data_IF_028292861249
#
_entry.id   IF_028292861249
#
_cell.length_a   1.000
_cell.length_b   1.000
_cell.length_c   1.000
_cell.angle_alpha   90.00
_cell.angle_beta   90.00
_cell.angle_gamma   90.00
#
_symmetry.space_group_name_H-M   'P 1'
#
loop_
_entity.id
_entity.type
_entity.pdbx_description
1 polymer ?
#
# COMPACT_ATOMS: atom_id res chain seq x y z
N UNK A 1 -4.74 -21.91 8.26
CA UNK A 1 -5.14 -20.92 8.69
C UNK A 1 -6.07 -20.10 8.09
N UNK A 2 -7.54 -20.80 8.40
CA UNK A 2 -7.73 -21.41 9.63
C UNK A 2 -9.42 -22.17 8.71
N UNK A 3 -8.99 -22.49 7.48
CA UNK A 3 -10.28 -23.10 6.47
C UNK A 3 -9.88 -23.79 5.51
N UNK A 4 -9.27 -22.73 4.88
CA UNK A 4 -8.30 -23.02 3.51
C UNK A 4 -7.00 -23.79 3.45
N UNK A 5 -6.82 -24.76 2.37
CA UNK A 5 -6.34 -25.78 2.02
C UNK A 5 -4.94 -24.89 1.27
N UNK A 6 -4.88 -24.15 0.45
CA UNK A 6 -4.22 -23.10 -0.26
C UNK A 6 -3.86 -21.75 0.08
N UNK A 7 -2.66 -20.88 -0.08
CA UNK A 7 -3.01 -19.65 -0.08
C UNK A 7 -3.34 -19.26 -1.70
N UNK A 8 -4.50 -18.41 -1.70
CA UNK A 8 -4.74 -17.78 -2.90
C UNK A 8 -4.00 -16.40 -3.59
N UNK A 9 -2.99 -16.03 -2.60
CA UNK A 9 -2.21 -14.99 -3.36
C UNK A 9 -1.08 -15.38 -4.08
N UNK A 10 -0.18 -15.03 -4.55
CA UNK A 10 0.85 -15.04 -5.10
C UNK A 10 1.69 -13.63 -4.24
N UNK A 11 2.74 -14.03 -4.11
CA UNK A 11 3.62 -13.56 -3.56
C UNK A 11 5.36 -13.44 -4.40
N UNK A 12 5.82 -12.07 -4.75
CA UNK A 12 7.28 -12.18 -5.47
C UNK A 12 7.54 -11.20 -4.43
N UNK A 13 9.35 -11.25 -4.53
CA UNK A 13 10.02 -10.01 -3.95
C UNK A 13 10.62 -9.28 -5.01
N UNK A 14 10.43 -7.73 -5.00
CA UNK A 14 10.75 -6.79 -5.83
C UNK A 14 11.97 -6.24 -5.82
N UNK A 15 12.66 -6.88 -4.78
CA UNK A 15 14.10 -6.50 -4.36
C UNK A 15 14.86 -7.86 -3.29
N UNK A 16 15.55 -8.48 -3.60
CA UNK A 16 16.19 -9.24 -2.65
C UNK A 16 15.84 -8.82 -0.94
N UNK A 17 15.51 -10.04 -0.19
CA UNK A 17 15.10 -10.26 0.91
C UNK A 17 15.13 -11.62 1.76
N UNK A 18 15.59 -11.20 2.99
CA UNK A 18 15.52 -12.53 3.87
C UNK A 18 14.39 -12.62 4.37
N UNK A 19 13.70 -13.98 4.64
CA UNK A 19 12.46 -14.32 5.19
C UNK A 19 12.59 -15.55 6.30
N UNK A 20 11.73 -15.35 7.47
CA UNK A 20 11.77 -16.47 8.63
C UNK A 20 10.09 -17.13 8.07
N UNK A 21 10.48 -18.36 8.03
CA UNK A 21 9.16 -19.07 7.30
C UNK A 21 8.56 -20.01 8.85
N UNK A 22 6.93 -19.45 8.99
CA UNK A 22 6.55 -21.00 9.96
C UNK A 22 5.37 -21.13 9.46
N UNK A 23 5.88 -22.86 9.71
CA UNK A 23 4.76 -23.75 9.52
C UNK A 23 3.68 -23.65 10.02
N UNK A 24 2.38 -23.60 8.96
CA UNK A 24 1.02 -23.21 9.58
C UNK A 24 0.41 -23.62 10.67
N UNK A 25 0.92 -25.54 10.29
CA UNK A 25 0.55 -26.42 11.35
C UNK A 25 1.40 -26.24 12.56
N UNK A 26 2.20 -25.40 12.84
CA UNK A 26 3.58 -25.16 14.21
C UNK A 26 2.55 -24.17 14.48
N UNK A 27 2.44 -23.15 13.89
CA UNK A 27 1.70 -21.67 13.84
C UNK A 27 0.14 -21.75 14.57
N UNK A 28 -0.61 -22.63 14.48
CA UNK A 28 -1.97 -23.06 14.43
C UNK A 28 -1.91 -23.66 16.10
N UNK A 29 -0.63 -24.45 15.95
CA UNK A 29 -0.44 -25.16 17.39
C UNK A 29 -0.17 -24.41 18.89
N UNK A 30 0.94 -23.29 18.56
CA UNK A 30 1.33 -22.29 19.11
C UNK A 30 -0.23 -21.48 19.59
N UNK A 31 -0.54 -20.81 18.50
CA UNK A 31 -2.33 -20.27 18.77
C UNK A 31 -3.14 -20.46 19.43
N UNK A 32 -3.20 -21.92 19.37
CA UNK A 32 -3.87 -22.65 20.25
C UNK A 32 -3.91 -22.79 21.91
N UNK A 33 -2.22 -22.86 22.52
CA UNK A 33 -2.01 -23.39 23.54
C UNK A 33 -1.64 -21.80 24.24
N UNK A 34 -1.96 -20.26 23.38
CA UNK A 34 -1.78 -19.30 23.78
C UNK A 34 -2.58 -18.10 23.99
N UNK A 35 -3.54 -17.80 24.48
CA UNK A 35 -4.88 -16.72 24.29
C UNK A 35 -4.06 -15.33 24.17
N UNK A 36 -3.13 -15.04 24.41
CA UNK A 36 -2.30 -13.75 24.59
C UNK A 36 -1.59 -13.75 23.10
N UNK A 37 -1.32 -14.92 22.35
CA UNK A 37 -0.77 -14.62 20.52
C UNK A 37 -2.08 -15.02 19.80
N UNK A 38 -3.08 -15.53 20.24
CA UNK A 38 -4.79 -15.29 19.27
C UNK A 38 -5.41 -14.16 19.77
N UNK A 39 -4.98 -13.65 21.13
CA UNK A 39 -5.93 -12.14 20.65
C UNK A 39 -5.10 -11.15 19.87
N UNK A 40 -3.51 -10.96 19.99
CA UNK A 40 -2.85 -10.40 19.08
C UNK A 40 -3.17 -10.55 18.02
N UNK A 41 -3.16 -11.87 16.92
CA UNK A 41 -3.35 -12.38 15.87
C UNK A 41 -5.04 -11.70 15.04
N UNK A 42 -5.53 -12.07 16.25
CA UNK A 42 -6.82 -11.53 16.25
C UNK A 42 -6.97 -9.77 15.70
N UNK A 43 -6.51 -9.32 16.41
CA UNK A 43 -6.46 -7.45 16.39
C UNK A 43 -5.66 -7.69 15.13
N UNK A 44 -4.49 -7.61 14.53
CA UNK A 44 -4.34 -7.86 13.53
C UNK A 44 -4.69 -8.39 12.11
N UNK A 45 -5.43 -8.52 12.28
CA UNK A 45 -6.79 -9.34 11.35
C UNK A 45 -7.63 -8.21 11.23
N UNK A 46 -8.56 -7.81 12.82
CA UNK A 46 -9.30 -6.80 12.61
C UNK A 46 -8.73 -5.44 11.81
N UNK A 47 -7.63 -4.92 12.31
CA UNK A 47 -6.88 -3.98 11.53
C UNK A 47 -6.76 -4.33 10.01
N UNK A 48 -6.36 -5.48 9.80
CA UNK A 48 -6.54 -5.33 8.08
C UNK A 48 -7.49 -5.44 7.57
N UNK A 49 -8.85 -6.03 8.17
CA UNK A 49 -10.12 -6.01 7.54
C UNK A 49 -10.49 -4.55 7.33
N UNK A 50 -10.31 -3.76 8.47
CA UNK A 50 -10.72 -2.52 8.56
C UNK A 50 -9.68 -1.48 7.28
N UNK A 51 -8.54 -1.61 7.12
CA UNK A 51 -7.97 -1.07 5.95
C UNK A 51 -8.26 -1.38 4.55
N UNK A 52 -8.94 -2.90 4.45
CA UNK A 52 -9.48 -3.60 3.08
C UNK A 52 -10.66 -2.40 3.09
N UNK A 53 -11.93 -2.49 3.93
CA UNK A 53 -13.14 -1.87 4.14
C UNK A 53 -12.65 -0.46 3.39
N UNK A 54 -11.56 0.46 4.00
CA UNK A 54 -11.48 1.54 3.47
C UNK A 54 -11.03 1.71 1.83
N UNK A 55 -10.20 0.47 1.81
CA UNK A 55 -10.07 0.67 0.21
C UNK A 55 -11.01 0.38 -0.62
N UNK A 56 -12.05 -0.86 -0.36
CA UNK A 56 -13.52 -0.58 -1.16
C UNK A 56 -13.54 0.74 -1.25
N UNK A 57 -13.93 1.76 0.26
CA UNK A 57 -14.54 2.93 -0.32
C UNK A 57 -13.71 3.65 -1.43
N UNK A 58 -12.43 3.75 -0.68
CA UNK A 58 -11.65 4.52 -2.17
C UNK A 58 -12.26 3.86 -3.40
N UNK A 59 -12.28 2.72 -3.70
CA UNK A 59 -12.67 2.09 -5.23
C UNK A 59 -13.97 2.99 -5.76
N UNK A 60 -14.54 3.37 -4.93
CA UNK A 60 -16.15 3.99 -5.52
C UNK A 60 -15.42 5.36 -5.94
N UNK A 61 -14.42 5.98 -5.37
CA UNK A 61 -15.13 7.34 -5.76
C UNK A 61 -14.79 7.49 -7.13
N UNK A 62 -15.55 8.67 -7.76
CA UNK A 62 -16.30 8.01 -8.90
C UNK A 62 -14.83 8.98 -10.35
N UNK A 63 -14.45 9.76 -9.43
CA UNK A 63 -12.87 9.94 -10.42
C UNK A 63 -11.39 9.46 -10.56
N UNK A 64 -11.33 8.82 -11.60
CA UNK A 64 -10.18 7.98 -11.60
C UNK A 64 -8.71 9.19 -11.20
N UNK A 65 -8.95 10.48 -11.11
CA UNK A 65 -7.64 11.18 -11.04
C UNK A 65 -7.47 10.94 -8.85
N UNK A 66 -9.04 11.24 -8.39
CA UNK A 66 -8.67 11.24 -6.53
C UNK A 66 -8.62 9.69 -6.60
N UNK A 67 -8.44 8.82 -7.08
CA UNK A 67 -8.40 7.02 -6.72
C UNK A 67 -7.06 7.07 -6.79
N UNK A 68 -6.12 7.71 -7.81
CA UNK A 68 -4.84 7.69 -7.97
C UNK A 68 -3.77 8.42 -7.27
N UNK A 69 -4.54 9.54 -6.59
CA UNK A 69 -4.15 10.41 -5.23
C UNK A 69 -4.36 9.71 -4.43
N UNK A 70 -5.07 9.29 -3.76
CA UNK A 70 -5.05 8.64 -2.76
C UNK A 70 -4.23 7.50 -2.72
N UNK A 71 -4.26 6.68 -3.63
CA UNK A 71 -3.75 5.51 -3.74
C UNK A 71 -2.00 5.74 -3.21
N UNK A 72 -1.72 7.07 -4.01
CA UNK A 72 -0.35 7.56 -3.93
C UNK A 72 0.14 7.67 -2.20
N UNK A 73 -1.09 8.09 -1.86
CA UNK A 73 -0.90 8.71 -0.33
C UNK A 73 -0.73 7.68 0.41
N UNK A 74 -1.73 6.69 0.12
CA UNK A 74 -1.50 5.64 0.88
C UNK A 74 -0.05 4.72 0.87
N UNK A 75 0.65 4.84 -0.17
CA UNK A 75 1.90 4.17 -0.41
C UNK A 75 3.08 5.42 -0.21
N UNK A 76 2.70 6.76 0.04
CA UNK A 76 3.54 7.32 1.06
C UNK A 76 3.89 6.99 2.18
N UNK A 77 2.49 7.00 3.13
CA UNK A 77 2.43 6.90 4.45
C UNK A 77 2.79 5.16 4.66
N UNK A 78 2.47 4.19 3.94
CA UNK A 78 3.34 3.13 4.24
C UNK A 78 4.53 2.46 4.24
N UNK A 79 5.20 3.34 2.91
CA UNK A 79 6.32 2.93 2.44
C UNK A 79 7.14 3.92 2.08
N UNK A 80 6.71 4.96 2.55
CA UNK A 80 7.84 6.41 2.19
C UNK A 80 8.70 6.78 3.32
N UNK A 81 9.81 6.83 3.35
CA UNK A 81 10.98 7.04 3.95
C UNK A 81 11.76 8.21 3.73
N UNK A 82 11.78 9.36 4.96
CA UNK A 82 12.24 10.25 4.99
C UNK A 82 13.89 10.73 3.80
N UNK A 83 13.81 11.63 3.05
CA UNK A 83 14.87 11.72 1.91
C UNK A 83 15.34 13.23 1.99
N UNK A 84 14.92 13.82 1.53
CA UNK A 84 15.84 15.26 1.65
C UNK A 84 14.97 16.07 1.80
N UNK A 85 15.12 17.35 2.58
CA UNK A 85 14.45 18.48 2.55
C UNK A 85 12.97 18.40 3.17
N UNK A 86 12.41 17.73 4.24
CA UNK A 86 11.45 17.34 4.63
C UNK A 86 10.22 16.65 3.38
N UNK A 87 10.93 15.83 2.29
CA UNK A 87 10.35 15.16 1.06
C UNK A 87 10.34 13.58 1.73
N UNK A 88 9.60 13.06 1.20
CA UNK A 88 9.45 11.62 1.53
C UNK A 88 9.60 10.74 0.41
N UNK A 89 10.65 9.69 -0.43
CA UNK A 89 10.87 8.77 -1.19
C UNK A 89 10.26 7.16 -0.86
N UNK A 90 9.71 6.92 -1.41
CA UNK A 90 9.76 5.11 -1.66
C UNK A 90 10.99 4.66 -2.15
N UNK A 91 11.91 3.83 -1.23
CA UNK A 91 12.78 3.23 -1.03
C UNK A 91 13.37 2.07 -2.92
N UNK A 92 12.07 1.89 -2.87
CA UNK A 92 12.00 0.77 -4.02
C UNK A 92 11.47 1.17 -5.57
N UNK A 93 11.58 0.81 -6.86
CA UNK A 93 11.09 1.36 -8.16
C UNK A 93 9.22 1.35 -7.48
N UNK A 94 8.63 1.66 -7.77
CA UNK A 94 7.25 1.39 -8.32
C UNK A 94 6.97 2.08 -10.12
N UNK A 95 5.85 0.84 -10.26
CA UNK A 95 5.61 1.05 -11.97
C UNK A 95 4.46 1.61 -11.82
N UNK A 96 4.05 2.17 -13.08
CA UNK A 96 2.74 3.08 -13.29
C UNK A 96 1.96 1.76 -13.62
N UNK A 97 1.81 0.86 -14.18
CA UNK A 97 1.04 -0.22 -14.96
C UNK A 97 0.46 -0.94 -12.76
N UNK A 98 1.37 -0.63 -11.79
CA UNK A 98 1.02 -1.13 -10.45
C UNK A 98 0.27 -0.07 -9.97
N UNK A 99 0.61 1.32 -10.51
CA UNK A 99 -0.34 2.45 -10.04
C UNK A 99 -1.96 1.96 -10.26
N UNK A 100 -2.03 2.37 -11.78
CA UNK A 100 -2.83 1.79 -12.60
C UNK A 100 -3.79 0.84 -11.65
N UNK A 101 -2.76 -0.33 -11.14
CA UNK A 101 -3.73 -1.83 -10.53
C UNK A 101 -4.17 -1.25 -9.21
N UNK A 102 -3.61 -0.49 -8.83
CA UNK A 102 -3.84 -0.34 -7.20
C UNK A 102 -5.29 0.70 -7.03
N UNK A 103 -4.93 1.70 -8.04
CA UNK A 103 -6.41 3.02 -8.24
C UNK A 103 -7.35 2.18 -8.97
N UNK A 104 -7.41 1.12 -9.73
CA UNK A 104 -8.58 1.08 -10.40
C UNK A 104 -8.70 1.66 -11.42
N UNK A 105 -7.50 2.03 -11.91
CA UNK A 105 -7.59 2.97 -13.30
C UNK A 105 -6.39 2.18 -14.26
N UNK A 106 -6.77 2.96 -16.01
CA UNK A 106 -5.55 2.68 -16.83
C UNK A 106 -4.54 3.13 -16.41
N UNK A 107 -3.49 2.41 -17.21
CA UNK A 107 -1.90 2.82 -17.08
C UNK A 107 -1.82 4.40 -17.95
N UNK A 108 -2.97 4.29 -18.71
CA UNK A 108 -3.16 5.99 -19.80
C UNK A 108 -3.33 6.80 -18.24
N UNK A 109 -4.71 7.08 -17.90
CA UNK A 109 -4.84 7.46 -17.05
C UNK A 109 -3.91 7.80 -15.25
N UNK A 110 -3.73 6.63 -15.18
CA UNK A 110 -2.36 7.30 -14.03
C UNK A 110 -0.99 7.87 -14.33
N UNK A 111 -0.80 7.13 -15.72
CA UNK A 111 0.38 7.83 -16.09
C UNK A 111 0.05 9.87 -16.66
N UNK A 112 -1.44 10.16 -16.88
CA UNK A 112 -1.85 11.30 -17.24
C UNK A 112 -1.77 12.19 -15.84
N UNK A 113 -2.46 11.48 -14.51
CA UNK A 113 -1.75 12.14 -13.45
C UNK A 113 -0.76 12.36 -12.43
N UNK A 114 -0.08 11.31 -12.72
CA UNK A 114 1.45 11.87 -12.81
C UNK A 114 2.22 12.47 -13.20
N UNK A 115 1.94 12.86 -14.49
CA UNK A 115 2.41 14.16 -14.99
C UNK A 115 1.53 15.45 -14.85
N UNK A 116 0.51 15.42 -14.54
CA UNK A 116 0.05 16.63 -14.08
C UNK A 116 0.19 16.97 -12.47
N UNK A 117 0.39 15.97 -11.26
CA UNK A 117 0.96 16.27 -10.16
C UNK A 117 2.49 16.55 -10.17
N UNK A 118 3.22 15.87 -11.85
CA UNK A 118 4.41 16.30 -11.69
C UNK A 118 4.64 17.90 -12.20
N UNK A 119 3.72 18.23 -13.34
CA UNK A 119 3.63 19.81 -13.82
C UNK A 119 3.57 20.74 -12.54
N UNK A 120 2.28 20.14 -11.29
CA UNK A 120 2.48 20.66 -10.08
C UNK A 120 3.52 21.00 -9.03
N UNK A 121 4.44 20.13 -9.08
CA UNK A 121 5.74 20.04 -8.19
C UNK A 121 5.21 19.71 -7.08
N UNK A 122 4.23 18.73 -6.88
CA UNK A 122 3.26 17.75 -5.79
C UNK A 122 4.49 16.74 -5.60
N UNK A 123 4.53 15.70 -6.74
CA UNK A 123 4.97 14.33 -6.82
C UNK A 123 6.11 14.93 -8.25
N UNK A 124 7.24 14.15 -7.95
CA UNK A 124 8.64 13.55 -8.87
C UNK A 124 8.11 12.22 -9.25
N UNK A 125 8.29 12.02 -10.26
CA UNK A 125 8.77 10.32 -10.73
C UNK A 125 10.03 10.09 -11.85
N UNK A 126 10.57 9.28 -11.71
CA UNK A 126 11.77 9.29 -12.85
C UNK A 126 12.34 7.80 -12.56
N UNK A 127 12.55 7.06 -13.13
CA UNK A 127 13.38 5.51 -13.30
C UNK A 127 12.58 4.45 -12.24
N UNK A 128 11.03 4.75 -12.44
CA UNK A 128 10.06 4.64 -11.37
C UNK A 128 9.64 4.73 -9.90
N UNK A 129 11.08 5.64 -9.16
CA UNK A 129 11.12 6.35 -8.17
C UNK A 129 9.94 7.41 -7.68
N UNK A 130 9.16 7.13 -7.06
CA UNK A 130 8.70 8.12 -6.24
C UNK A 130 9.06 9.14 -5.06
N UNK A 131 8.91 10.41 -5.59
CA UNK A 131 9.44 11.25 -4.77
C UNK A 131 8.40 12.74 -4.62
N UNK A 132 7.59 12.38 -2.61
CA UNK A 132 6.53 13.18 -2.72
C UNK A 132 7.07 14.54 -2.01
N UNK A 133 7.05 15.37 -2.96
CA UNK A 133 7.27 16.87 -2.36
C UNK A 133 6.56 17.78 -1.73
N UNK A 134 5.24 17.54 -1.96
CA UNK A 134 4.23 18.51 -1.37
C UNK A 134 3.44 17.22 -0.03
N UNK A 135 4.48 16.52 1.13
CA UNK A 135 3.79 16.08 1.95
C UNK A 135 2.22 16.31 2.37
N UNK A 136 2.37 17.56 2.58
CA UNK A 136 1.03 18.17 3.64
C UNK A 136 -0.76 17.83 2.36
N UNK A 137 -0.30 17.94 1.28
CA UNK A 137 -1.38 17.55 0.40
C UNK A 137 -1.28 16.41 -0.05
N UNK A 138 -0.93 14.98 0.29
CA UNK A 138 -0.86 13.36 0.51
C UNK A 138 -1.53 13.07 1.51
N UNK A 139 -0.80 13.73 2.62
CA UNK A 139 -1.46 13.69 4.26
C UNK A 139 -3.29 14.24 4.26
N UNK A 140 -3.67 15.21 3.54
CA UNK A 140 -4.83 15.53 3.91
C UNK A 140 -5.30 14.47 2.74
N UNK A 141 -5.10 13.82 1.72
CA UNK A 141 -5.73 13.17 0.56
C UNK A 141 -5.84 11.48 1.43
N UNK A 142 -4.58 11.49 2.19
CA UNK A 142 -4.72 10.40 3.13
C UNK A 142 -5.15 9.97 4.06
N UNK A 143 -6.06 11.01 4.71
CA UNK A 143 -6.84 10.91 5.62
C UNK A 143 -8.11 11.00 5.18
N UNK A 144 -9.16 10.29 5.57
CA UNK A 144 -10.63 10.29 5.89
C UNK A 144 -10.69 10.12 7.37
N UNK A 145 -11.36 11.32 7.68
CA UNK A 145 -12.41 11.24 9.12
C UNK A 145 -13.17 9.54 9.19
#
# INVERSE_FOLDING_TARGET
>A
MFFDEFYHFSAYAVTDIEVYYIPTDIFEKISKGNTAQLLYFYQALSTNLESHELKIQYCLASSATVRVVETLAILMKHLGENYFSGTIRIPYPITLKEIAINSGTTRETASNVIKTLKKEKKLDYCQKHLIFQDVGFFLENGEIT
#
